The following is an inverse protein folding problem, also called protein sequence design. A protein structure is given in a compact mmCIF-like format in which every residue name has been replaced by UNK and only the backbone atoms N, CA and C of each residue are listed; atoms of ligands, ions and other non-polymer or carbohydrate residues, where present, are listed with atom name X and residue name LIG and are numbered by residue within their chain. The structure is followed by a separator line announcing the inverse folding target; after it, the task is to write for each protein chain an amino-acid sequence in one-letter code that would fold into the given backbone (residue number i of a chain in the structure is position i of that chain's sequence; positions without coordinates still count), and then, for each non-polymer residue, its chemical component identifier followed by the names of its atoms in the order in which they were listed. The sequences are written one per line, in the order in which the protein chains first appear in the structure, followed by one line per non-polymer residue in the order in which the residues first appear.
data_IF_637360724244
#
_entry.id   IF_637360724244
#
_cell.length_a   1.000
_cell.length_b   1.000
_cell.length_c   1.000
_cell.angle_alpha   90.00
_cell.angle_beta   90.00
_cell.angle_gamma   90.00
#
_symmetry.space_group_name_H-M   'P 1'
#
loop_
_entity.id
_entity.type
_entity.pdbx_description
1 polymer ?
#
# COMPACT_ATOMS: atom_id res chain seq x y z
N UNK A 1 27.05 4.95 -6.89
CA UNK A 1 26.35 5.92 -7.61
C UNK A 1 25.04 5.04 -8.51
N UNK A 2 23.74 5.30 -8.18
CA UNK A 2 22.90 4.79 -8.73
C UNK A 2 22.28 5.53 -10.01
N UNK A 3 23.37 6.42 -10.51
CA UNK A 3 23.18 6.85 -11.88
C UNK A 3 22.48 8.51 -11.67
N UNK A 4 22.12 8.70 -12.96
CA UNK A 4 21.36 10.29 -13.00
C UNK A 4 20.35 10.03 -13.88
N UNK A 5 19.34 10.77 -13.87
CA UNK A 5 18.28 10.24 -15.54
C UNK A 5 17.24 11.62 -15.39
N UNK A 6 16.51 11.96 -16.33
CA UNK A 6 15.21 12.84 -16.64
C UNK A 6 14.00 12.31 -16.80
N UNK A 7 12.85 12.30 -16.58
CA UNK A 7 11.24 12.32 -16.94
C UNK A 7 10.56 12.92 -16.71
N UNK A 8 9.53 13.17 -17.54
CA UNK A 8 8.26 13.80 -17.54
C UNK A 8 7.26 13.20 -16.78
N UNK A 9 6.73 13.65 -15.72
CA UNK A 9 5.40 13.53 -15.01
C UNK A 9 4.38 14.11 -14.75
N UNK A 10 3.51 13.64 -14.92
CA UNK A 10 1.90 14.50 -14.82
C UNK A 10 1.65 15.28 -13.69
N UNK A 11 1.77 16.79 -13.20
CA UNK A 11 1.74 17.36 -12.21
C UNK A 11 0.40 16.77 -10.62
N UNK A 12 -0.13 15.72 -11.37
CA UNK A 12 -1.40 15.01 -10.53
C UNK A 12 -0.82 13.72 -10.21
N UNK A 13 0.86 13.39 -10.06
CA UNK A 13 1.08 12.55 -10.14
C UNK A 13 1.70 12.56 -8.44
N UNK A 14 1.34 11.47 -7.53
CA UNK A 14 2.07 11.34 -6.27
C UNK A 14 3.62 11.86 -6.21
N UNK A 15 4.50 12.27 -5.43
CA UNK A 15 6.02 11.94 -5.38
C UNK A 15 6.17 10.30 -4.60
N UNK A 16 5.34 9.37 -4.12
CA UNK A 16 5.63 8.29 -3.86
C UNK A 16 5.46 7.56 -4.95
N UNK A 17 4.80 7.47 -6.13
CA UNK A 17 4.55 6.94 -7.19
C UNK A 17 5.63 7.15 -8.06
N UNK A 18 5.79 8.68 -7.91
CA UNK A 18 7.43 8.36 -8.78
C UNK A 18 8.57 7.82 -8.03
N UNK A 19 8.56 8.18 -7.10
CA UNK A 19 9.98 7.22 -6.04
C UNK A 19 9.72 5.68 -6.30
N UNK A 20 8.94 5.47 -6.29
CA UNK A 20 8.58 3.82 -6.65
C UNK A 20 8.57 3.21 -8.12
N UNK A 21 8.27 4.52 -9.04
CA UNK A 21 8.63 4.39 -10.36
C UNK A 21 10.09 4.73 -10.62
N UNK A 22 10.83 5.04 -9.79
CA UNK A 22 12.39 5.74 -10.13
C UNK A 22 13.25 4.36 -9.53
N UNK A 23 12.61 3.87 -8.57
CA UNK A 23 13.02 2.31 -7.63
C UNK A 23 13.16 1.56 -8.52
N UNK A 24 12.04 1.09 -9.09
CA UNK A 24 11.35 -0.08 -9.71
C UNK A 24 12.57 0.09 -11.25
N UNK A 25 12.90 1.27 -11.98
CA UNK A 25 13.68 1.76 -12.66
C UNK A 25 15.48 0.82 -12.87
N UNK A 26 15.61 1.42 -11.52
CA UNK A 26 17.11 1.02 -10.72
C UNK A 26 17.06 -0.21 -10.63
N UNK A 27 16.06 -1.32 -10.37
CA UNK A 27 15.87 -2.40 -9.57
C UNK A 27 16.47 -3.42 -11.02
N UNK A 28 16.20 -2.60 -12.32
CA UNK A 28 16.72 -3.61 -13.39
C UNK A 28 17.94 -3.82 -13.29
N UNK A 29 18.67 -2.87 -13.35
CA UNK A 29 20.16 -2.55 -13.43
C UNK A 29 20.92 -3.54 -12.02
N UNK A 30 20.11 -2.69 -10.52
CA UNK A 30 20.90 -3.28 -10.05
C UNK A 30 20.58 -5.14 -9.63
N UNK A 31 19.49 -5.44 -10.37
CA UNK A 31 19.56 -6.89 -9.81
C UNK A 31 20.62 -7.55 -11.20
N UNK A 32 21.52 -7.23 -11.93
CA UNK A 32 22.47 -7.61 -12.62
C UNK A 32 24.47 -7.38 -11.19
N UNK A 33 23.84 -7.21 -10.73
CA UNK A 33 25.27 -7.25 -9.54
C UNK A 33 24.66 -7.23 -8.07
N UNK A 34 23.64 -7.56 -7.76
CA UNK A 34 22.84 -7.83 -6.30
C UNK A 34 21.53 -8.76 -6.83
N UNK A 35 21.89 -9.90 -5.49
CA UNK A 35 20.68 -10.59 -5.40
C UNK A 35 18.99 -10.30 -4.73
N UNK A 36 19.07 -9.32 -4.33
CA UNK A 36 18.22 -8.53 -3.80
C UNK A 36 17.67 -6.99 -5.01
N UNK A 37 16.13 -6.88 -4.98
CA UNK A 37 16.02 -6.09 -5.25
C UNK A 37 15.56 -4.63 -4.28
N UNK A 38 15.73 -3.29 -4.06
CA UNK A 38 15.76 -2.35 -3.23
C UNK A 38 14.44 -2.18 -3.28
N UNK A 39 14.02 -1.72 -2.05
CA UNK A 39 12.90 -2.16 -1.70
C UNK A 39 12.05 -0.25 -1.83
N UNK A 40 11.40 0.19 -1.62
CA UNK A 40 10.80 1.34 -1.92
C UNK A 40 10.70 2.58 -0.48
N UNK A 41 10.60 1.50 0.54
CA UNK A 41 11.41 2.16 2.00
C UNK A 41 12.40 1.93 2.32
N UNK A 42 13.27 1.28 2.09
CA UNK A 42 14.76 1.24 2.00
C UNK A 42 15.56 2.79 1.41
N UNK A 43 14.74 3.62 0.79
CA UNK A 43 15.72 4.47 -0.07
C UNK A 43 14.30 5.82 0.39
N UNK A 44 15.36 6.94 0.10
CA UNK A 44 14.98 8.27 0.06
C UNK A 44 14.59 9.32 -1.05
N UNK A 45 13.76 10.06 -1.16
CA UNK A 45 14.09 10.94 -2.00
C UNK A 45 14.64 12.55 -1.00
N UNK A 46 15.58 12.97 -1.47
CA UNK A 46 16.35 13.74 -1.26
C UNK A 46 16.71 14.75 -2.44
N UNK A 47 16.89 16.31 -1.61
CA UNK A 47 17.17 17.72 -2.78
C UNK A 47 18.58 17.64 -2.83
N UNK A 48 19.14 17.99 -3.50
CA UNK A 48 20.37 18.04 -4.01
C UNK A 48 21.61 18.66 -2.61
N UNK A 49 22.79 17.84 -3.04
CA UNK A 49 23.55 17.76 -1.31
C UNK A 49 23.17 17.02 -0.42
N UNK A 50 22.06 15.82 -0.60
CA UNK A 50 21.76 15.24 0.79
C UNK A 50 20.38 15.93 1.48
N UNK A 51 19.96 16.89 1.18
CA UNK A 51 19.30 17.99 1.84
C UNK A 51 18.05 17.20 2.30
N UNK A 52 17.46 17.36 3.27
CA UNK A 52 15.85 15.90 3.32
C UNK A 52 14.96 16.93 3.36
N UNK A 53 13.75 16.45 2.57
CA UNK A 53 12.28 17.24 2.35
C UNK A 53 11.97 17.50 3.65
N UNK A 54 11.19 18.65 3.03
CA UNK A 54 10.46 19.83 4.43
C UNK A 54 9.52 18.57 4.97
N UNK A 55 8.86 18.73 6.34
CA UNK A 55 7.99 18.40 6.87
C UNK A 55 7.19 18.33 5.61
N UNK A 56 6.06 17.00 5.48
CA UNK A 56 4.77 17.01 5.07
C UNK A 56 4.74 17.24 3.61
N UNK A 57 5.68 17.66 3.25
CA UNK A 57 5.92 17.56 1.49
C UNK A 57 5.79 15.88 1.00
N UNK A 58 6.64 14.74 1.63
CA UNK A 58 6.72 13.64 1.00
C UNK A 58 5.37 12.93 0.16
N UNK A 59 4.07 13.21 0.62
CA UNK A 59 2.84 12.80 0.27
C UNK A 59 2.31 13.65 -0.56
N UNK A 60 2.84 14.20 -0.93
CA UNK A 60 1.92 15.44 -2.23
C UNK A 60 1.98 14.90 -3.43
N UNK A 61 1.11 15.71 -4.40
CA UNK A 61 1.23 15.59 -5.04
C UNK A 61 2.51 16.31 -6.31
N UNK A 62 2.83 16.22 -7.62
CA UNK A 62 3.87 16.70 -8.11
C UNK A 62 4.05 18.41 -8.24
N UNK A 63 2.57 18.62 -8.64
CA UNK A 63 2.37 19.92 -8.86
C UNK A 63 2.25 20.67 -7.31
N UNK A 64 1.32 20.13 -5.98
CA UNK A 64 1.33 21.07 -5.15
C UNK A 64 3.18 20.77 -4.26
N UNK A 65 4.17 19.81 -4.84
CA UNK A 65 5.37 19.83 -4.35
C UNK A 65 5.66 21.07 -5.02
N UNK A 66 6.00 20.93 -6.23
CA UNK A 66 6.46 22.18 -7.01
C UNK A 66 6.25 23.18 -6.36
N UNK A 67 4.76 23.54 -5.90
CA UNK A 67 4.06 24.62 -5.73
C UNK A 67 4.33 25.32 -4.31
N UNK A 68 4.66 24.07 -3.42
CA UNK A 68 5.14 24.52 -2.46
C UNK A 68 7.40 24.71 -2.19
N UNK A 69 7.51 24.22 -3.08
CA UNK A 69 8.86 24.69 -3.48
C UNK A 69 9.53 25.79 -4.35
N UNK A 70 8.41 26.17 -5.34
CA UNK A 70 8.73 27.75 -5.78
C UNK A 70 8.07 28.93 -5.47
N UNK A 71 8.03 28.80 -3.89
CA UNK A 71 7.95 30.37 -3.00
C UNK A 71 8.86 30.93 -3.24
N UNK A 72 8.76 32.36 -3.20
CA UNK A 72 10.27 33.29 -2.99
C UNK A 72 11.20 32.81 -1.91
N UNK A 73 11.12 32.74 -1.00
CA UNK A 73 12.09 31.84 -0.09
C UNK A 73 12.56 30.53 -0.32
N UNK A 74 12.03 29.75 -0.83
CA UNK A 74 12.06 28.50 -1.01
C UNK A 74 12.99 27.77 -2.41
N UNK A 75 12.74 28.44 -3.52
CA UNK A 75 13.13 28.72 -4.83
C UNK A 75 14.31 28.85 -4.60
N UNK A 76 15.21 30.18 -4.28
CA UNK A 76 17.04 29.78 -4.51
C UNK A 76 17.54 28.77 -3.74
N UNK A 77 16.77 27.79 -2.57
CA UNK A 77 17.59 27.07 -1.80
C UNK A 77 17.12 25.46 -2.75
N UNK A 78 16.22 25.75 -3.30
CA UNK A 78 15.75 23.77 -3.70
C UNK A 78 15.62 23.95 -5.40
N UNK A 79 15.25 24.52 -6.10
CA UNK A 79 14.92 24.86 -7.43
C UNK A 79 16.19 25.50 -8.49
N UNK A 80 16.69 26.36 -7.16
CA UNK A 80 18.10 27.11 -8.67
C UNK A 80 18.92 26.46 -8.17
N UNK A 81 19.62 25.73 -7.01
CA UNK A 81 21.04 24.82 -6.61
C UNK A 81 20.49 23.04 -7.38
N UNK A 82 20.73 23.08 -8.55
CA UNK A 82 21.10 22.48 -9.47
C UNK A 82 22.74 21.62 -9.47
N UNK A 83 23.01 20.39 -9.85
CA UNK A 83 23.95 20.10 -10.27
C UNK A 83 24.78 20.91 -11.54
N UNK A 84 26.07 20.71 -11.89
CA UNK A 84 26.36 21.30 -12.80
C UNK A 84 25.50 20.71 -14.58
N UNK A 85 25.70 19.42 -14.47
CA UNK A 85 25.06 18.76 -15.24
C UNK A 85 24.01 18.94 -16.13
N UNK A 86 23.13 19.49 -14.89
CA UNK A 86 21.34 19.93 -15.26
C UNK A 86 21.13 21.05 -14.88
N UNK A 87 22.63 22.22 -14.82
CA UNK A 87 21.80 23.43 -15.01
C UNK A 87 21.53 24.04 -16.83
N UNK A 88 21.75 23.19 -17.69
CA UNK A 88 21.30 24.17 -18.86
C UNK A 88 19.73 23.77 -18.96
N UNK A 89 18.67 22.74 -18.17
CA UNK A 89 17.18 22.95 -17.79
C UNK A 89 17.14 24.22 -17.36
N UNK A 90 17.76 25.18 -16.25
CA UNK A 90 17.31 26.08 -15.24
C UNK A 90 17.15 27.17 -16.82
N UNK A 91 17.56 27.42 -17.64
CA UNK A 91 17.03 28.13 -18.83
C UNK A 91 15.78 27.80 -19.54
N UNK A 92 15.48 26.71 -19.46
CA UNK A 92 14.09 26.18 -20.12
C UNK A 92 13.21 26.10 -18.80
N UNK A 93 13.10 26.45 -17.80
CA UNK A 93 12.05 26.40 -16.95
C UNK A 93 10.93 27.19 -16.85
N UNK A 94 10.91 28.11 -17.32
CA UNK A 94 9.45 28.99 -17.83
C UNK A 94 9.04 28.51 -18.44
N UNK A 95 9.44 27.42 -19.63
CA UNK A 95 8.48 26.56 -20.27
C UNK A 95 8.36 25.18 -19.96
N UNK A 96 9.07 24.69 -19.01
CA UNK A 96 9.17 23.52 -18.76
C UNK A 96 9.66 23.33 -17.40
N UNK A 97 8.72 23.62 -16.31
CA UNK A 97 9.16 23.39 -14.88
C UNK A 97 9.98 22.12 -14.59
N UNK A 98 10.78 22.02 -13.81
CA UNK A 98 12.07 21.32 -13.24
C UNK A 98 12.69 20.78 -12.13
N UNK A 99 12.40 19.50 -11.05
CA UNK A 99 13.17 19.56 -9.92
C UNK A 99 14.15 18.38 -10.18
N UNK A 100 15.13 18.66 -9.35
CA UNK A 100 16.56 17.40 -8.95
C UNK A 100 16.97 17.25 -8.20
N UNK A 101 16.14 16.20 -7.65
CA UNK A 101 16.21 15.58 -6.92
C UNK A 101 17.30 14.13 -6.81
N UNK A 102 17.83 13.30 -5.50
CA UNK A 102 18.54 12.30 -5.15
C UNK A 102 17.65 11.66 -4.65
N UNK A 103 18.46 10.25 -4.87
CA UNK A 103 17.39 8.80 -4.36
C UNK A 103 18.67 8.20 -3.19
N UNK A 104 18.16 8.27 -1.86
CA UNK A 104 19.78 7.93 -1.26
C UNK A 104 19.54 6.53 -0.52
N UNK A 105 19.61 5.54 -0.66
CA UNK A 105 19.67 4.21 -0.08
C UNK A 105 20.86 4.19 1.27
N UNK A 106 20.35 3.80 2.22
CA UNK A 106 20.64 3.63 3.75
C UNK A 106 21.90 1.96 3.24
N UNK A 107 22.90 2.36 2.96
CA UNK A 107 23.60 0.74 2.59
C UNK A 107 23.69 0.16 3.96
N UNK A 108 23.88 0.64 5.27
CA UNK A 108 23.95 -0.24 6.58
C UNK A 108 22.54 -0.72 6.50
N UNK A 109 21.55 0.03 6.93
CA UNK A 109 20.53 -0.95 6.95
C UNK A 109 19.89 -1.71 5.88
N UNK A 110 20.44 -1.53 4.77
CA UNK A 110 19.87 -2.54 3.77
C UNK A 110 20.72 -3.65 3.86
N UNK A 111 21.66 -3.64 4.10
CA UNK A 111 22.72 -5.07 4.20
C UNK A 111 22.30 -5.77 5.59
N UNK A 112 22.07 -5.04 6.80
CA UNK A 112 21.11 -5.06 7.89
C UNK A 112 20.38 -6.31 7.66
N UNK A 113 19.24 -5.43 7.16
CA UNK A 113 17.84 -6.33 6.70
C UNK A 113 18.02 -7.66 5.66
N UNK A 114 19.15 -7.65 4.43
CA UNK A 114 19.30 -8.04 3.81
C UNK A 114 20.00 -9.61 4.60
N UNK A 115 20.37 -9.59 5.05
CA UNK A 115 21.13 -10.50 6.33
C UNK A 115 20.34 -11.06 6.79
N UNK A 116 18.82 -10.68 7.35
CA UNK A 116 17.95 -10.59 8.14
C UNK A 116 16.93 -11.65 7.47
N UNK A 117 16.60 -10.82 6.23
CA UNK A 117 15.92 -11.52 4.61
C UNK A 117 15.99 -13.06 4.62
N UNK A 118 17.55 -12.87 4.52
CA UNK A 118 18.62 -14.09 3.82
C UNK A 118 18.32 -15.52 5.05
N UNK A 119 18.36 -15.01 6.52
CA UNK A 119 18.14 -16.05 7.69
C UNK A 119 16.62 -16.41 7.77
N UNK A 120 15.88 -15.72 7.27
CA UNK A 120 14.45 -16.59 7.48
C UNK A 120 14.20 -17.44 6.32
N UNK A 121 14.32 -17.05 4.99
CA UNK A 121 14.29 -17.97 3.92
C UNK A 121 15.26 -19.08 4.57
N UNK A 122 15.92 -19.24 4.59
CA UNK A 122 16.98 -20.53 4.81
C UNK A 122 16.08 -21.13 6.16
N UNK A 123 15.62 -20.47 7.31
CA UNK A 123 14.73 -21.11 8.57
C UNK A 123 13.53 -21.87 7.52
N UNK A 124 13.17 -21.54 6.80
CA UNK A 124 11.60 -21.72 6.03
C UNK A 124 11.68 -22.91 5.31
N UNK A 125 12.76 -22.98 4.74
CA UNK A 125 13.39 -24.38 3.89
C UNK A 125 13.83 -25.73 4.20
N UNK A 126 13.81 -25.56 5.78
CA UNK A 126 13.86 -27.18 6.70
C UNK A 126 12.79 -27.66 7.00
N UNK A 127 11.36 -27.52 6.42
CA UNK A 127 10.54 -28.46 6.63
C UNK A 127 11.19 -29.83 5.55
N UNK A 128 11.41 -30.56 6.46
CA UNK A 128 11.29 -31.92 6.38
C UNK A 128 10.21 -32.73 5.87
N UNK A 129 10.79 -32.63 4.25
CA UNK A 129 9.63 -33.59 3.41
C UNK A 129 10.19 -34.73 4.05
N UNK A 130 9.30 -35.85 4.49
CA UNK A 130 9.28 -36.90 4.57
C UNK A 130 10.15 -38.03 3.10
N UNK A 131 11.16 -38.50 3.41
CA UNK A 131 11.84 -39.21 2.09
C UNK A 131 11.33 -40.36 2.52
N UNK A 132 11.02 -41.13 1.37
CA UNK A 132 11.01 -42.60 1.51
C UNK A 132 11.73 -43.32 0.74
N UNK A 133 12.44 -44.58 1.39
CA UNK A 133 13.69 -45.08 1.49
C UNK A 133 13.84 -45.89 -0.47
N UNK A 134 14.66 -45.22 -1.14
CA UNK A 134 15.41 -46.33 -2.30
C UNK A 134 16.62 -45.99 -2.13
N UNK A 135 17.78 -46.24 -2.02
CA UNK A 135 19.17 -47.25 -2.75
C UNK A 135 19.74 -46.47 -3.73
N UNK A 136 21.27 -46.48 -2.95
CA UNK A 136 22.27 -46.68 -4.41
C UNK A 136 22.47 -45.40 -4.81
N UNK A 137 23.82 -44.98 -5.21
CA UNK A 137 25.32 -45.32 -5.02
C UNK A 137 26.06 -44.20 -4.76
N UNK A 138 27.30 -44.57 -4.20
CA UNK A 138 28.48 -43.77 -4.09
C UNK A 138 29.21 -43.56 -5.78
N UNK A 139 29.37 -42.25 -5.60
CA UNK A 139 30.69 -41.59 -5.65
C UNK A 139 31.34 -40.39 -5.01
N UNK A 140 32.45 -40.31 -4.25
CA UNK A 140 32.53 -39.11 -3.96
C UNK A 140 33.53 -38.36 -4.44
N UNK A 141 33.18 -37.03 -4.52
CA UNK A 141 33.62 -36.13 -5.69
C UNK A 141 34.57 -34.96 -4.25
N UNK A 142 35.89 -34.56 -4.58
CA UNK A 142 36.04 -34.07 -3.46
C UNK A 142 36.30 -32.01 -3.69
N UNK A 143 35.74 -31.77 -1.82
CA UNK A 143 35.48 -30.67 -2.08
C UNK A 143 36.72 -30.11 -1.80
N UNK A 144 36.33 -29.19 -2.80
CA UNK A 144 37.65 -28.26 -2.96
C UNK A 144 37.77 -26.71 -1.67
N UNK A 145 38.34 -25.96 -0.95
CA UNK A 145 37.66 -24.91 -0.40
C UNK A 145 38.26 -23.84 -1.54
N UNK A 146 36.54 -23.35 -1.52
CA UNK A 146 36.76 -21.52 -2.05
C UNK A 146 37.83 -20.77 -0.99
N UNK A 147 38.74 -20.11 -2.39
CA UNK A 147 39.44 -19.05 -1.52
C UNK A 147 38.83 -17.92 -1.50
N UNK A 148 38.16 -17.39 -0.65
CA UNK A 148 37.68 -16.05 -0.53
C UNK A 148 38.74 -15.20 -0.55
N UNK A 149 38.88 -14.12 -1.82
CA UNK A 149 39.65 -13.30 -2.39
C UNK A 149 39.05 -12.11 -1.04
N UNK A 150 40.36 -11.44 -0.34
CA UNK A 150 39.79 -10.37 0.17
C UNK A 150 39.64 -9.34 -1.13
N UNK A 151 38.76 -7.95 -0.16
CA UNK A 151 38.69 -7.22 -0.93
C UNK A 151 39.88 -6.01 -1.05
N UNK A 152 40.70 -6.18 -1.99
CA UNK A 152 41.34 -4.14 -2.17
C UNK A 152 41.18 -3.22 -2.47
N UNK A 153 41.08 -2.29 -0.61
CA UNK A 153 40.74 -1.09 -1.03
C UNK A 153 41.28 -0.45 -2.16
N UNK A 154 40.56 0.36 -3.07
CA UNK A 154 40.45 0.91 -4.49
C UNK A 154 39.50 1.13 -4.45
N UNK A 155 38.36 2.12 -4.69
CA UNK A 155 37.43 2.45 -5.13
C UNK A 155 37.42 3.20 -6.50
N UNK A 156 37.70 2.57 -7.34
CA UNK A 156 36.91 2.97 -8.04
C UNK A 156 35.87 3.43 -8.53
N UNK A 157 35.20 5.10 -8.90
CA UNK A 157 34.13 5.05 -9.34
C UNK A 157 34.05 4.59 -10.62
N UNK A 158 33.01 3.44 -10.60
CA UNK A 158 32.31 2.84 -11.62
C UNK A 158 31.35 3.54 -12.02
N UNK A 159 31.91 4.34 -13.25
CA UNK A 159 30.96 5.55 -14.23
C UNK A 159 29.50 4.62 -14.00
N UNK A 160 28.30 5.41 -13.46
CA UNK A 160 26.95 4.91 -13.42
C UNK A 160 26.41 4.49 -14.73
N UNK A 161 25.99 3.51 -15.47
CA UNK A 161 25.34 3.11 -16.29
C UNK A 161 24.21 3.62 -16.78
N UNK A 162 23.07 4.35 -15.95
CA UNK A 162 21.91 4.36 -15.91
C UNK A 162 21.36 4.97 -16.96
N UNK A 163 20.63 4.92 -17.37
CA UNK A 163 19.88 5.61 -18.40
C UNK A 163 18.42 5.24 -18.84
N UNK A 164 17.77 6.37 -17.80
CA UNK A 164 16.18 5.77 -18.21
C UNK A 164 15.74 5.84 -19.54
N UNK A 165 15.00 4.80 -19.85
CA UNK A 165 14.63 5.18 -21.09
C UNK A 165 13.48 6.05 -21.68
N UNK A 166 13.82 7.03 -22.27
CA UNK A 166 12.75 8.67 -22.93
C UNK A 166 11.38 7.66 -23.87
N UNK A 167 11.87 6.43 -24.13
CA UNK A 167 10.68 6.35 -24.62
C UNK A 167 9.36 6.17 -24.41
N UNK A 168 8.43 7.37 -24.35
CA UNK A 168 7.31 7.28 -23.68
C UNK A 168 6.65 5.96 -24.45
N UNK A 169 5.87 5.09 -24.20
CA UNK A 169 5.16 4.50 -24.86
C UNK A 169 4.03 5.26 -25.50
N UNK A 170 3.34 4.90 -26.69
CA UNK A 170 2.63 5.43 -26.79
C UNK A 170 1.39 5.61 -26.10
N UNK A 171 1.08 6.86 -25.56
CA UNK A 171 -0.15 6.45 -25.28
C UNK A 171 -1.95 5.93 -25.63
N UNK A 172 -1.94 4.85 -25.01
CA UNK A 172 -3.17 3.88 -25.79
C UNK A 172 -4.10 5.48 -25.13
N UNK A 173 -5.60 5.11 -25.80
CA UNK A 173 -6.56 5.69 -25.83
C UNK A 173 -7.48 4.96 -24.68
N UNK A 174 -7.55 5.10 -23.62
CA UNK A 174 -8.43 4.46 -22.45
C UNK A 174 -9.66 4.58 -22.56
N UNK A 175 -10.24 3.50 -23.02
CA UNK A 175 -11.64 3.68 -23.18
C UNK A 175 -12.49 3.95 -21.81
N UNK A 176 -13.64 4.26 -21.50
CA UNK A 176 -14.17 4.79 -20.22
C UNK A 176 -15.83 4.69 -21.37
N UNK A 177 -17.06 4.15 -19.72
CA UNK A 177 -17.82 4.53 -20.10
C UNK A 177 -18.51 5.24 -18.99
N UNK A 178 -19.70 6.34 -19.40
CA UNK A 178 -20.62 6.62 -18.48
C UNK A 178 -21.10 5.54 -17.46
N UNK A 179 -21.27 6.30 -16.53
CA UNK A 179 -22.02 5.73 -15.31
C UNK A 179 -22.68 6.23 -14.87
N UNK A 180 -24.14 5.97 -14.41
CA UNK A 180 -24.47 6.24 -12.71
C UNK A 180 -24.78 5.72 -11.70
N UNK A 181 -24.78 6.03 -10.34
CA UNK A 181 -24.97 4.97 -9.41
C UNK A 181 -25.59 5.87 -8.65
N UNK A 182 -26.05 5.07 -7.93
CA UNK A 182 -26.85 5.33 -6.42
C UNK A 182 -26.13 4.97 -5.42
N UNK A 183 -25.66 6.25 -4.75
CA UNK A 183 -24.65 6.45 -3.61
C UNK A 183 -25.49 5.69 -1.84
N UNK A 184 -24.85 4.87 -1.41
CA UNK A 184 -24.94 4.19 -0.15
C UNK A 184 -23.92 4.24 0.78
N UNK A 185 -24.54 5.36 1.75
CA UNK A 185 -23.03 5.42 2.53
C UNK A 185 -23.39 4.59 4.28
N UNK A 186 -22.30 4.07 4.58
CA UNK A 186 -22.06 3.26 5.79
C UNK A 186 -21.37 3.86 6.66
N UNK A 187 -21.75 4.27 8.21
CA UNK A 187 -21.65 4.63 9.62
C UNK A 187 -21.60 3.72 10.68
N UNK A 188 -20.62 4.20 11.66
CA UNK A 188 -20.71 3.57 12.94
C UNK A 188 -21.65 3.84 13.84
N UNK A 189 -22.32 3.36 14.80
CA UNK A 189 -22.89 4.08 15.89
C UNK A 189 -21.62 4.25 17.07
N UNK A 190 -21.84 5.28 17.33
CA UNK A 190 -20.81 5.89 18.12
C UNK A 190 -20.65 4.77 19.59
N UNK A 191 -21.38 4.26 20.25
CA UNK A 191 -20.95 3.59 21.15
C UNK A 191 -21.13 2.42 21.31
N UNK A 192 -21.04 1.65 20.31
CA UNK A 192 -21.35 -0.17 19.76
C UNK A 192 -20.11 -0.43 18.33
N UNK A 193 -19.88 0.35 18.13
CA UNK A 193 -19.17 0.31 16.38
C UNK A 193 -20.34 -0.43 15.43
N UNK A 194 -21.69 -0.62 15.97
CA UNK A 194 -22.61 -0.74 15.06
C UNK A 194 -22.65 0.02 13.51
N UNK A 195 -22.47 -1.12 12.60
CA UNK A 195 -22.32 -0.22 10.99
C UNK A 195 -24.02 -0.02 10.91
N UNK A 196 -24.31 0.92 10.07
CA UNK A 196 -25.73 1.01 9.46
C UNK A 196 -25.34 1.65 7.98
N UNK A 197 -26.60 0.90 6.77
CA UNK A 197 -26.35 1.35 5.76
C UNK A 197 -27.70 2.43 5.75
N UNK A 198 -27.31 3.53 4.83
CA UNK A 198 -28.13 4.94 4.51
C UNK A 198 -27.73 5.33 3.31
N UNK A 199 -28.85 4.51 2.28
CA UNK A 199 -29.58 4.77 0.98
C UNK A 199 -29.78 6.90 0.95
N UNK A 200 -28.93 7.63 0.62
CA UNK A 200 -29.47 8.56 0.33
C UNK A 200 -30.27 9.31 -0.50
N UNK A 201 -30.18 8.15 -1.45
CA UNK A 201 -30.85 8.78 -2.83
C UNK A 201 -29.96 9.20 -3.99
N UNK A 202 -28.77 10.16 -3.64
CA UNK A 202 -28.16 11.17 -4.37
C UNK A 202 -27.56 10.08 -5.25
N UNK A 203 -27.31 10.20 -6.81
CA UNK A 203 -27.33 9.99 -7.83
C UNK A 203 -25.81 10.71 -8.26
N UNK A 204 -24.91 9.70 -8.25
CA UNK A 204 -23.37 10.10 -8.90
C UNK A 204 -23.27 9.52 -10.19
N UNK A 205 -22.75 10.76 -11.05
CA UNK A 205 -22.89 10.63 -12.19
C UNK A 205 -20.98 10.54 -12.81
N UNK A 206 -20.72 9.81 -13.22
CA UNK A 206 -19.31 9.98 -14.13
C UNK A 206 -18.30 9.16 -15.15
N UNK A 207 -17.17 8.97 -15.25
CA UNK A 207 -16.78 7.62 -16.19
C UNK A 207 -15.98 6.65 -15.61
N UNK A 208 -16.10 5.84 -16.15
CA UNK A 208 -15.43 4.57 -15.07
C UNK A 208 -14.52 3.86 -16.78
N UNK A 209 -13.65 3.94 -16.33
CA UNK A 209 -12.47 3.24 -17.20
C UNK A 209 -13.22 1.51 -17.76
N UNK A 210 -13.17 0.97 -18.90
CA UNK A 210 -13.24 -0.56 -19.39
C UNK A 210 -12.81 -1.24 -18.61
N UNK A 211 -11.63 -0.78 -18.64
CA UNK A 211 -10.44 -1.73 -17.67
C UNK A 211 -9.58 -1.57 -16.63
N UNK A 212 -9.53 -2.68 -16.01
CA UNK A 212 -9.34 -2.29 -14.67
C UNK A 212 -7.43 -1.95 -14.77
N UNK A 213 -6.96 -1.19 -13.83
CA UNK A 213 -6.14 -0.36 -13.77
C UNK A 213 -5.00 -1.30 -12.78
N UNK A 214 -5.76 -1.91 -11.77
CA UNK A 214 -5.20 -2.70 -10.76
C UNK A 214 -5.99 -4.18 -10.35
N UNK A 215 -5.06 -5.48 -10.28
CA UNK A 215 -6.16 -6.32 -10.05
C UNK A 215 -5.06 -7.38 -8.48
N UNK A 216 -6.07 -7.44 -7.47
CA UNK A 216 -5.36 -8.43 -6.33
C UNK A 216 -6.08 -9.88 -6.95
N UNK A 217 -6.08 -10.60 -5.54
CA UNK A 217 -6.25 -12.12 -5.50
C UNK A 217 -7.72 -12.18 -6.18
N UNK A 218 -8.36 -11.40 -5.62
CA UNK A 218 -10.02 -11.45 -5.51
C UNK A 218 -10.65 -10.41 -6.56
N UNK A 219 -10.36 -9.06 -6.08
CA UNK A 219 -10.74 -7.52 -6.36
C UNK A 219 -9.90 -7.21 -8.02
N UNK A 220 -11.01 -6.66 -8.87
CA UNK A 220 -10.41 -5.66 -9.61
C UNK A 220 -10.65 -4.11 -9.00
N UNK A 221 -9.47 -3.30 -9.63
CA UNK A 221 -9.98 -1.76 -9.36
C UNK A 221 -9.94 -0.96 -10.31
N UNK A 222 -10.69 -0.18 -11.00
CA UNK A 222 -11.41 0.73 -11.97
C UNK A 222 -10.77 2.08 -11.52
N UNK A 223 -10.39 3.01 -12.33
CA UNK A 223 -10.75 4.32 -12.11
C UNK A 223 -11.61 5.13 -12.52
N UNK A 224 -12.43 5.69 -11.88
CA UNK A 224 -13.78 6.43 -11.94
C UNK A 224 -13.23 8.03 -11.70
N UNK A 225 -14.01 8.65 -12.59
CA UNK A 225 -13.38 9.85 -12.83
C UNK A 225 -15.20 11.01 -12.67
N UNK A 226 -15.09 11.66 -11.75
CA UNK A 226 -16.46 12.32 -11.64
C UNK A 226 -16.59 13.95 -12.26
N UNK A 227 -17.40 14.60 -12.86
CA UNK A 227 -17.23 15.81 -13.75
C UNK A 227 -16.50 16.99 -12.54
N UNK A 228 -16.44 16.63 -11.65
CA UNK A 228 -15.73 17.88 -10.30
C UNK A 228 -14.45 17.57 -10.49
N UNK A 229 -13.80 16.87 -11.56
CA UNK A 229 -12.38 16.62 -11.52
C UNK A 229 -11.64 15.83 -10.53
N UNK A 230 -12.68 15.40 -9.09
CA UNK A 230 -12.54 13.93 -8.30
C UNK A 230 -12.23 12.91 -9.34
N UNK A 231 -11.10 11.98 -8.17
CA UNK A 231 -10.79 11.01 -8.80
C UNK A 231 -10.79 9.60 -7.91
N UNK A 232 -11.66 8.58 -8.24
CA UNK A 232 -11.76 7.33 -7.24
C UNK A 232 -11.83 6.07 -7.55
N UNK A 233 -11.45 4.95 -7.20
CA UNK A 233 -11.18 3.88 -7.25
C UNK A 233 -12.38 3.02 -7.15
N UNK A 234 -13.12 2.65 -7.98
CA UNK A 234 -13.85 1.64 -8.05
C UNK A 234 -13.56 -0.07 -8.00
N UNK A 235 -13.78 -0.79 -6.92
CA UNK A 235 -13.96 -2.30 -6.73
C UNK A 235 -15.39 -2.88 -6.51
N UNK A 236 -14.56 -3.87 -7.67
CA UNK A 236 -15.56 -4.89 -7.69
C UNK A 236 -14.72 -6.59 -7.25
N UNK A 237 -15.62 -7.48 -6.76
CA UNK A 237 -14.80 -9.06 -6.90
C UNK A 237 -15.22 -9.41 -8.58
N UNK A 238 -13.97 -10.59 -8.60
CA UNK A 238 -13.64 -11.01 -9.87
C UNK A 238 -14.22 -13.08 -9.61
N UNK A 239 -13.40 -12.99 -7.97
CA UNK A 239 -13.24 -14.58 -7.39
C UNK A 239 -13.45 -14.02 -6.21
N UNK A 240 -14.26 -15.22 -5.62
CA UNK A 240 -14.36 -15.48 -4.00
C UNK A 240 -13.69 -16.70 -3.77
N UNK A 241 -13.16 -17.77 -4.33
CA UNK A 241 -12.60 -18.81 -3.75
C UNK A 241 -11.79 -19.38 -4.87
N UNK A 242 -10.63 -19.67 -4.60
CA UNK A 242 -9.59 -20.78 -5.27
C UNK A 242 -10.14 -21.38 -6.17
N UNK A 243 -11.02 -21.79 -6.39
CA UNK A 243 -11.65 -22.81 -7.32
C UNK A 243 -10.73 -22.88 -8.36
N UNK A 244 -10.55 -24.28 -9.24
CA UNK A 244 -9.73 -24.13 -10.23
C UNK A 244 -10.72 -24.37 -11.87
N UNK A 245 -12.01 -23.88 -11.14
CA UNK A 245 -13.17 -23.85 -12.39
C UNK A 245 -13.13 -21.87 -12.88
N UNK A 246 -11.92 -22.27 -13.85
CA UNK A 246 -11.72 -20.92 -14.48
C UNK A 246 -13.00 -20.00 -14.81
N UNK A 247 -14.32 -20.43 -14.90
CA UNK A 247 -15.96 -19.91 -14.95
C UNK A 247 -16.54 -19.14 -13.91
N UNK A 248 -16.17 -19.36 -12.73
CA UNK A 248 -17.20 -19.06 -11.69
C UNK A 248 -17.30 -17.14 -11.36
N UNK A 249 -17.82 -16.93 -12.65
CA UNK A 249 -18.38 -15.57 -12.74
C UNK A 249 -18.68 -15.11 -11.08
N UNK A 250 -18.51 -14.01 -10.94
CA UNK A 250 -19.07 -13.73 -9.24
C UNK A 250 -20.56 -12.92 -9.40
N UNK A 251 -21.29 -13.99 -8.50
CA UNK A 251 -22.91 -13.08 -9.11
C UNK A 251 -22.92 -11.39 -8.20
N UNK A 252 -23.83 -10.44 -9.11
CA UNK A 252 -24.31 -9.42 -8.89
C UNK A 252 -24.60 -9.53 -7.12
N UNK A 253 -25.41 -10.20 -6.77
CA UNK A 253 -25.50 -10.63 -4.87
C UNK A 253 -24.21 -10.93 -4.13
N UNK A 254 -23.64 -11.88 -4.55
CA UNK A 254 -22.77 -12.43 -3.87
C UNK A 254 -21.48 -11.23 -3.94
N UNK A 255 -21.02 -10.32 -5.22
CA UNK A 255 -19.94 -9.24 -4.83
C UNK A 255 -20.91 -8.28 -3.73
N UNK A 256 -22.26 -8.10 -3.99
CA UNK A 256 -23.26 -7.32 -3.17
C UNK A 256 -22.38 -7.58 -1.20
N UNK A 257 -22.87 -8.21 -1.15
CA UNK A 257 -22.42 -8.72 0.03
C UNK A 257 -21.12 -8.83 0.65
N UNK A 258 -20.21 -9.16 -0.17
CA UNK A 258 -18.35 -8.88 0.22
C UNK A 258 -18.06 -7.56 -0.04
N UNK A 259 -18.54 -6.32 -0.91
CA UNK A 259 -18.43 -4.79 -0.60
C UNK A 259 -18.84 -4.67 0.10
N UNK A 260 -20.01 -5.01 1.00
CA UNK A 260 -20.78 -4.54 1.86
C UNK A 260 -20.14 -5.06 3.00
N UNK A 261 -19.51 -6.03 3.43
CA UNK A 261 -18.69 -6.58 4.09
C UNK A 261 -17.59 -5.28 4.24
N UNK A 262 -16.88 -5.33 3.23
CA UNK A 262 -15.63 -4.54 2.85
C UNK A 262 -15.68 -3.17 3.62
N UNK A 263 -17.03 -2.26 3.31
CA UNK A 263 -17.29 -0.61 3.51
C UNK A 263 -17.57 -0.90 5.06
N UNK A 264 -18.07 -2.45 5.75
CA UNK A 264 -18.53 -2.09 7.29
C UNK A 264 -17.31 -2.77 7.62
N UNK A 265 -16.25 -3.36 7.29
CA UNK A 265 -14.89 -3.37 7.73
C UNK A 265 -14.26 -1.90 7.96
N UNK A 266 -13.87 -1.40 6.59
CA UNK A 266 -13.13 -0.28 6.84
C UNK A 266 -13.95 0.66 8.00
N UNK A 267 -15.42 0.98 8.09
CA UNK A 267 -15.94 1.58 9.37
C UNK A 267 -16.12 1.08 10.15
N UNK A 268 -16.12 0.18 10.93
CA UNK A 268 -15.21 -0.42 12.00
C UNK A 268 -14.01 0.12 12.17
N UNK A 269 -13.37 -0.13 11.34
CA UNK A 269 -11.63 0.34 11.39
C UNK A 269 -11.34 2.04 11.61
N UNK A 270 -11.92 2.55 11.48
CA UNK A 270 -12.03 4.23 11.99
C UNK A 270 -12.77 4.38 13.24
N UNK A 271 -13.77 3.10 13.89
CA UNK A 271 -14.29 3.67 15.21
C UNK A 271 -13.62 3.09 16.04
N UNK A 272 -12.70 1.89 15.96
CA UNK A 272 -11.82 0.77 16.34
C UNK A 272 -10.23 2.31 16.23
N UNK A 273 -10.21 2.70 15.36
CA UNK A 273 -8.75 3.67 15.98
C UNK A 273 -9.39 5.37 16.67
N UNK A 274 -10.34 4.93 16.23
CA UNK A 274 -11.35 6.71 17.65
C UNK A 274 -10.81 6.11 18.78
N UNK A 275 -10.97 4.88 19.00
CA UNK A 275 -11.27 3.99 20.21
C UNK A 275 -9.80 4.38 20.74
N UNK A 276 -8.89 3.81 19.74
CA UNK A 276 -7.12 3.53 20.18
C UNK A 276 -7.03 4.88 20.55
N UNK A 277 -7.55 5.88 20.03
CA UNK A 277 -6.74 6.92 20.01
C UNK A 277 -7.02 7.75 21.35
N UNK A 278 -8.29 7.41 21.72
CA UNK A 278 -8.92 8.22 22.58
C UNK A 278 -7.84 6.98 24.26
N UNK A 279 -8.03 5.70 24.13
CA UNK A 279 -7.39 5.06 25.03
C UNK A 279 -5.36 5.54 24.84
N UNK A 280 -5.00 5.49 24.09
CA UNK A 280 -3.65 6.70 24.27
C UNK A 280 -3.62 7.62 24.87
N UNK A 281 -4.15 8.68 24.42
CA UNK A 281 -4.68 9.85 25.79
C UNK A 281 -4.66 9.85 26.81
N UNK A 282 -4.85 9.02 27.25
CA UNK A 282 -4.55 8.72 28.85
C UNK A 282 -3.27 8.21 29.35
N UNK A 283 -2.36 7.82 28.27
CA UNK A 283 -0.99 7.33 28.46
C UNK A 283 -0.14 8.75 27.53
N UNK A 284 0.17 9.66 28.24
CA UNK A 284 0.81 11.08 27.29
C UNK A 284 2.25 10.74 27.57
N UNK A 285 2.95 9.70 28.13
CA UNK A 285 4.23 9.42 28.32
C UNK A 285 4.85 8.58 27.00
N UNK A 286 3.56 7.83 26.45
CA UNK A 286 3.92 6.58 25.09
C UNK A 286 3.62 7.59 24.25
N UNK A 287 4.85 7.92 23.51
CA UNK A 287 4.63 8.61 21.81
C UNK A 287 3.84 7.31 20.65
N UNK A 288 2.89 7.63 20.21
CA UNK A 288 2.20 7.30 18.85
C UNK A 288 2.30 8.05 17.60
N UNK A 289 1.92 7.45 16.47
CA UNK A 289 1.64 8.02 15.29
C UNK A 289 0.22 8.29 15.66
N UNK A 290 0.09 9.50 15.38
CA UNK A 290 -2.02 9.88 15.64
C UNK A 290 -2.17 10.22 14.09
N UNK A 291 -1.19 10.04 12.86
CA UNK A 291 -1.84 10.44 11.39
C UNK A 291 -1.76 9.23 10.41
N UNK A 292 -2.74 8.09 11.16
CA UNK A 292 -3.56 7.14 10.73
C UNK A 292 -4.69 7.57 10.76
N UNK A 293 -5.75 7.03 9.48
CA UNK A 293 -6.77 7.53 8.86
C UNK A 293 -7.30 6.09 8.21
N UNK A 294 -8.13 5.82 8.18
CA UNK A 294 -8.99 4.57 7.24
C UNK A 294 -9.57 5.61 5.74
N UNK A 295 -9.27 4.70 5.13
CA UNK A 295 -9.72 5.01 3.86
C UNK A 295 -11.50 5.42 4.16
N UNK A 296 -11.67 6.68 3.50
CA UNK A 296 -13.17 6.80 3.20
C UNK A 296 -13.24 6.22 1.71
N UNK A 297 -14.78 5.76 2.09
CA UNK A 297 -15.18 5.12 0.98
C UNK A 297 -16.86 4.97 1.14
N UNK A 298 -17.66 4.58 0.20
CA UNK A 298 -19.38 4.47 -0.19
C UNK A 298 -19.32 3.13 -1.05
N UNK A 299 -20.30 2.86 -1.16
CA UNK A 299 -21.09 1.51 -1.86
C UNK A 299 -21.74 2.63 -2.67
N UNK A 300 -21.20 2.09 -4.30
CA UNK A 300 -21.98 2.52 -5.58
C UNK A 300 -22.61 1.31 -6.17
N UNK A 301 -24.12 1.74 -6.13
CA UNK A 301 -25.21 0.47 -7.29
C UNK A 301 -25.28 1.38 -8.51
N UNK A 302 -25.09 0.53 -9.44
CA UNK A 302 -25.03 1.06 -10.83
C UNK A 302 -26.35 1.07 -11.39
N UNK A 303 -26.82 2.58 -11.68
CA UNK A 303 -28.58 2.23 -11.82
C UNK A 303 -28.39 2.81 -13.83
N UNK A 304 -29.28 2.62 -14.45
CA UNK A 304 -29.92 2.31 -15.79
C UNK A 304 -29.39 1.19 -16.76
N UNK A 305 -27.91 2.04 -16.71
CA UNK A 305 -27.47 0.95 -17.74
C UNK A 305 -25.89 0.75 -17.06
N UNK A 306 -25.49 -0.61 -17.21
CA UNK A 306 -24.53 -1.60 -17.15
C UNK A 306 -23.34 -0.86 -17.67
N UNK A 307 -21.82 -0.79 -17.06
CA UNK A 307 -21.20 -0.37 -17.63
C UNK A 307 -20.17 -1.34 -17.98
N UNK A 308 -19.32 -1.36 -19.05
CA UNK A 308 -18.38 -2.58 -19.84
C UNK A 308 -17.44 -3.15 -18.47
N UNK A 309 -16.56 -2.18 -17.02
CA UNK A 309 -16.31 -2.53 -16.11
C UNK A 309 -17.45 -3.65 -15.44
N UNK A 310 -18.32 -3.41 -15.40
CA UNK A 310 -19.42 -4.50 -14.36
C UNK A 310 -19.49 -5.58 -14.98
N UNK A 311 -18.83 -6.11 -16.31
CA UNK A 311 -19.36 -7.52 -16.95
C UNK A 311 -20.79 -8.19 -16.65
N UNK A 312 -21.85 -6.88 -16.32
CA UNK A 312 -22.94 -7.17 -16.08
C UNK A 312 -23.77 -6.94 -17.64
N UNK A 313 -24.76 -7.85 -17.83
CA UNK A 313 -25.48 -7.99 -19.30
C UNK A 313 -26.53 -6.59 -19.78
N UNK A 314 -27.27 -6.27 -18.54
CA UNK A 314 -28.51 -6.04 -18.19
C UNK A 314 -28.42 -5.85 -16.64
N UNK A 315 -28.95 -4.46 -16.25
CA UNK A 315 -29.86 -4.25 -15.03
C UNK A 315 -31.07 -4.91 -14.92
N UNK A 316 -31.44 -5.57 -13.77
CA UNK A 316 -32.78 -6.33 -14.09
C UNK A 316 -33.74 -5.02 -13.69
N UNK A 317 -35.13 -5.61 -13.89
CA UNK A 317 -35.96 -4.58 -13.60
C UNK A 317 -36.66 -3.68 -12.38
N UNK A 318 -35.79 -4.29 -11.35
CA UNK A 318 -35.58 -3.65 -9.99
C UNK A 318 -35.15 -2.35 -9.90
N UNK A 319 -34.37 -2.54 -11.16
CA UNK A 319 -33.49 -1.11 -11.25
C UNK A 319 -32.21 -1.17 -10.89
N UNK A 320 -31.61 -2.53 -10.10
CA UNK A 320 -30.07 -2.08 -9.21
C UNK A 320 -29.05 -3.34 -10.08
N UNK A 321 -28.31 -2.59 -10.67
CA UNK A 321 -26.69 -3.36 -11.26
C UNK A 321 -25.51 -4.29 -10.24
N UNK A 322 -24.24 -3.36 -10.86
CA UNK A 322 -23.54 -3.98 -10.04
C UNK A 322 -23.42 -3.10 -8.44
N UNK A 323 -23.05 -3.52 -7.62
CA UNK A 323 -22.82 -2.85 -6.25
C UNK A 323 -20.76 -2.49 -6.38
N UNK A 324 -20.30 -1.59 -6.55
CA UNK A 324 -18.79 -1.10 -6.24
C UNK A 324 -18.98 -0.73 -4.64
N UNK A 325 -17.49 -1.39 -4.36
CA UNK A 325 -16.85 -0.58 -3.07
C UNK A 325 -15.91 0.71 -4.06
N UNK A 326 -16.09 1.85 -3.79
CA UNK A 326 -15.78 3.36 -4.12
C UNK A 326 -14.78 4.08 -3.17
N UNK A 327 -13.69 4.46 -3.70
CA UNK A 327 -13.41 4.97 -2.33
C UNK A 327 -12.12 5.81 -3.38
N UNK A 328 -11.69 7.49 -2.37
CA UNK A 328 -10.55 7.93 -3.21
C UNK A 328 -9.63 7.69 -3.71
N UNK A 329 -9.02 8.18 -4.75
CA UNK A 329 -8.01 7.93 -5.49
C UNK A 329 -6.62 8.02 -4.53
N UNK A 330 -5.79 7.18 -4.06
CA UNK A 330 -4.83 6.88 -3.41
C UNK A 330 -3.04 7.21 -4.37
N UNK A 331 -1.94 7.44 -4.11
CA UNK A 331 -0.64 6.87 -4.43
C UNK A 331 -1.12 5.56 -4.61
N UNK A 332 -0.47 4.67 -5.12
CA UNK A 332 -0.54 3.13 -6.01
C UNK A 332 0.83 2.68 -4.78
N UNK A 333 1.28 3.12 -4.22
CA UNK A 333 2.51 2.61 -3.22
C UNK A 333 1.97 2.48 -2.28
N UNK A 334 2.14 0.75 -1.85
CA UNK A 334 1.35 0.35 -0.44
C UNK A 334 2.57 0.04 0.69
N UNK A 335 2.11 0.37 1.80
CA UNK A 335 2.92 -0.45 2.99
C UNK A 335 2.28 -1.71 3.96
N UNK A 336 2.60 -2.51 3.58
CA UNK A 336 2.19 -4.16 4.21
C UNK A 336 2.44 -4.00 5.67
N UNK A 337 1.83 -3.67 6.72
CA UNK A 337 1.81 -4.14 8.18
C UNK A 337 2.14 -5.95 8.71
N UNK A 338 0.54 -6.39 8.16
CA UNK A 338 0.61 -7.77 8.20
C UNK A 338 0.07 -8.31 6.95
N UNK A 339 -0.10 -9.74 6.82
CA UNK A 339 -0.73 -10.66 5.70
C UNK A 339 -1.69 -11.17 6.53
N UNK A 340 -2.46 -11.95 5.98
CA UNK A 340 -3.93 -12.74 5.90
C UNK A 340 -3.49 -13.96 7.30
N UNK A 341 -2.35 -14.46 7.51
CA UNK A 341 -1.95 -15.38 8.38
C UNK A 341 -0.75 -15.01 9.09
N UNK A 342 0.25 -14.06 8.72
CA UNK A 342 1.28 -13.60 9.10
C UNK A 342 1.17 -11.87 9.96
N UNK A 343 0.50 -11.94 10.98
CA UNK A 343 0.68 -11.18 11.45
C UNK A 343 1.83 -9.97 12.33
N UNK A 344 3.29 -10.91 12.06
CA UNK A 344 4.49 -10.00 12.20
C UNK A 344 4.56 -9.14 11.28
N UNK A 345 5.62 -7.71 11.82
CA UNK A 345 6.04 -6.62 10.58
C UNK A 345 7.69 -7.15 11.31
N UNK A 346 8.06 -6.89 10.53
CA UNK A 346 9.94 -6.89 10.87
C UNK A 346 10.19 -5.37 10.72
N UNK A 347 9.18 -4.30 10.39
CA UNK A 347 9.72 -2.94 10.60
C UNK A 347 9.49 -2.79 12.17
N UNK A 348 10.30 -1.68 12.73
CA UNK A 348 10.86 -1.46 13.83
C UNK A 348 10.19 -0.09 14.14
N UNK A 349 10.10 0.91 12.96
CA UNK A 349 9.69 2.65 13.13
C UNK A 349 8.49 2.49 13.94
N UNK A 350 8.27 4.00 14.17
CA UNK A 350 7.08 4.41 15.24
C UNK A 350 5.93 4.11 14.59
N UNK A 351 5.27 3.80 13.31
CA UNK A 351 4.42 3.66 12.74
C UNK A 351 3.55 2.53 12.86
N UNK A 352 5.04 1.46 12.24
CA UNK A 352 4.62 0.07 11.83
C UNK A 352 4.40 -0.47 13.65
N UNK A 353 5.21 -0.08 15.02
CA UNK A 353 5.29 -0.50 16.03
C UNK A 353 3.55 0.18 16.46
N UNK A 354 3.24 1.11 16.39
CA UNK A 354 1.84 1.88 16.47
C UNK A 354 0.82 1.02 16.05
N UNK A 355 0.84 0.58 14.35
CA UNK A 355 -0.60 -0.29 13.67
C UNK A 355 -0.25 -1.27 14.29
N UNK A 356 0.45 -2.06 14.95
CA UNK A 356 1.28 -3.25 15.73
C UNK A 356 0.08 -3.24 17.10
N UNK A 357 0.04 -2.43 17.41
CA UNK A 357 -0.37 -2.24 18.95
C UNK A 357 -1.90 -1.97 18.98
N UNK A 358 -1.76 -0.87 17.71
CA UNK A 358 -3.53 -1.10 17.09
C UNK A 358 -4.18 -2.39 16.93
N UNK A 359 -3.74 -3.32 16.18
CA UNK A 359 -3.99 -4.45 16.14
C UNK A 359 -4.21 -5.23 17.34
N UNK A 360 -3.43 -5.00 18.67
CA UNK A 360 -4.08 -5.91 19.71
C UNK A 360 -4.64 -5.55 20.50
N UNK A 361 -4.98 -3.83 20.59
CA UNK A 361 -6.01 -3.06 21.17
C UNK A 361 -7.20 -3.49 20.71
N UNK A 362 -7.44 -3.68 19.36
CA UNK A 362 -8.55 -4.30 18.50
C UNK A 362 -9.09 -5.64 19.15
N UNK A 363 -8.26 -6.20 19.38
CA UNK A 363 -8.10 -7.91 19.72
C UNK A 363 -8.86 -7.84 21.05
N UNK A 364 -8.38 -7.30 22.24
CA UNK A 364 -8.52 -7.08 23.24
C UNK A 364 -9.82 -6.30 23.57
N UNK A 365 -9.85 -5.29 23.29
CA UNK A 365 -11.35 -4.50 23.01
C UNK A 365 -12.43 -5.00 22.10
N UNK A 366 -12.18 -5.96 21.15
CA UNK A 366 -13.26 -6.77 20.42
C UNK A 366 -14.02 -7.83 21.98
N UNK A 367 -13.50 -7.78 22.98
CA UNK A 367 -13.34 -9.07 24.18
C UNK A 367 -12.68 -10.30 23.22
N UNK A 368 -11.64 -10.73 22.68
CA UNK A 368 -11.16 -11.58 22.29
C UNK A 368 -11.88 -11.97 21.10
N UNK A 369 -13.06 -11.61 20.30
CA UNK A 369 -14.13 -11.46 18.91
C UNK A 369 -13.72 -11.66 17.65
N UNK A 370 -12.76 -10.36 17.24
CA UNK A 370 -12.18 -9.90 16.14
C UNK A 370 -10.40 -9.17 16.36
N UNK A 371 -10.61 -9.91 15.13
CA UNK A 371 -8.67 -9.49 14.49
C UNK A 371 -8.68 -9.14 13.22
N UNK A 372 -7.69 -7.73 13.27
CA UNK A 372 -7.25 -7.41 11.82
C UNK A 372 -6.48 -8.14 11.46
N UNK A 373 -6.32 -8.35 9.89
CA UNK A 373 -5.23 -9.00 9.21
C UNK A 373 -5.46 -8.11 7.83
N UNK A 374 -3.98 -8.34 7.33
CA UNK A 374 -3.74 -7.47 6.06
C UNK A 374 -3.84 -6.09 6.03
N UNK A 375 -3.42 -5.52 7.47
CA UNK A 375 -3.39 -4.22 7.58
C UNK A 375 -2.04 -4.05 6.80
N UNK A 376 -2.61 -2.97 5.85
CA UNK A 376 -2.15 -2.28 5.11
C UNK A 376 -2.35 -0.60 4.69
N UNK A 377 -1.68 0.33 4.38
CA UNK A 377 -1.89 1.37 3.90
C UNK A 377 -0.86 2.25 3.01
N UNK A 378 -1.59 3.07 2.22
CA UNK A 378 -0.94 4.10 1.39
C UNK A 378 -0.16 5.44 2.19
N UNK A 379 0.97 5.93 2.04
CA UNK A 379 1.50 7.37 2.07
C UNK A 379 0.35 8.61 1.68
N UNK A 380 -0.11 8.74 2.40
CA UNK A 380 -1.23 9.94 1.98
C UNK A 380 -1.03 11.22 3.10
N UNK A 381 -2.06 12.01 2.65
CA UNK A 381 -1.69 13.36 3.62
C UNK A 381 -2.70 13.45 4.80
N UNK A 382 -2.55 13.08 5.75
CA UNK A 382 -3.62 13.19 6.91
C UNK A 382 -3.59 13.84 7.52
N UNK A 383 -4.45 15.00 8.26
CA UNK A 383 -4.40 15.90 9.10
C UNK A 383 -3.35 17.16 8.39
N UNK A 384 -3.28 17.49 7.08
CA UNK A 384 -2.51 18.26 6.30
C UNK A 384 -1.23 17.64 6.76
N UNK A 385 -0.71 16.67 7.34
CA UNK A 385 0.83 16.05 7.80
C UNK A 385 1.10 14.65 6.94
N UNK A 386 2.12 14.50 6.59
CA UNK A 386 2.52 13.34 6.43
C UNK A 386 1.73 12.20 7.28
N UNK A 387 1.03 11.11 7.01
CA UNK A 387 0.53 10.28 7.45
C UNK A 387 0.33 8.78 6.23
N UNK A 388 -0.53 8.26 7.07
CA UNK A 388 -0.83 7.01 6.10
C UNK A 388 -2.57 6.34 6.50
N UNK A 389 -2.91 6.26 5.15
CA UNK A 389 -4.30 6.14 4.68
C UNK A 389 -4.58 4.00 5.09
N UNK A 390 -4.91 3.73 5.63
CA UNK A 390 -5.02 2.45 6.04
C UNK A 390 -6.62 1.97 4.87
N UNK A 391 -6.43 0.69 4.45
CA UNK A 391 -7.49 0.72 3.41
C UNK A 391 -7.49 -1.17 3.15
N UNK A 392 -8.41 -1.85 2.62
CA UNK A 392 -8.46 -2.91 2.27
C UNK A 392 -8.14 -3.93 3.21
N UNK A 393 -8.66 -4.28 4.28
CA UNK A 393 -8.06 -4.71 5.58
C UNK A 393 -9.15 -6.28 5.31
N UNK A 394 -8.40 -6.95 6.12
CA UNK A 394 -9.14 -8.20 6.63
C UNK A 394 -9.50 -8.46 8.09
N UNK A 395 -10.68 -9.47 8.11
CA UNK A 395 -11.03 -9.82 9.82
C UNK A 395 -10.72 -11.10 10.12
N UNK A 396 -10.59 -11.80 10.85
CA UNK A 396 -10.60 -12.72 11.53
C UNK A 396 -11.95 -12.62 12.60
N UNK A 397 -13.18 -13.44 12.63
CA UNK A 397 -13.83 -13.46 13.45
C UNK A 397 -13.80 -14.77 14.58
N UNK A 398 -14.94 -14.87 15.57
CA UNK A 398 -14.57 -16.00 16.06
C UNK A 398 -16.03 -16.69 15.83
N UNK A 399 -16.70 -16.17 14.77
CA UNK A 399 -17.60 -16.77 13.81
C UNK A 399 -17.35 -17.24 12.83
N UNK A 400 -16.23 -16.59 12.06
CA UNK A 400 -15.95 -16.79 10.56
C UNK A 400 -16.68 -16.28 9.58
N UNK A 401 -17.54 -15.21 9.94
CA UNK A 401 -18.69 -14.96 8.75
C UNK A 401 -17.92 -13.30 8.52
N UNK A 402 -16.88 -12.87 8.49
CA UNK A 402 -16.75 -11.17 8.03
C UNK A 402 -16.31 -11.34 6.58
N UNK A 403 -16.45 -11.96 6.08
CA UNK A 403 -16.24 -12.14 4.41
C UNK A 403 -15.27 -13.08 4.26
N UNK A 404 -14.98 -13.00 2.74
CA UNK A 404 -13.71 -13.43 2.17
C UNK A 404 -12.70 -13.33 2.62
N UNK A 405 -11.60 -14.29 3.27
CA UNK A 405 -10.10 -14.43 3.79
C UNK A 405 -10.83 -14.22 5.66
N UNK A 406 -12.14 -13.79 5.67
CA UNK A 406 -12.31 -14.88 7.16
C UNK A 406 -11.55 -16.22 7.51
N UNK A 407 -10.13 -16.48 8.16
CA UNK A 407 -10.29 -17.62 8.97
C UNK A 407 -10.68 -18.00 10.29
N UNK A 408 -11.18 -17.72 10.20
CA UNK A 408 -11.74 -17.39 12.05
C UNK A 408 -11.04 -17.34 13.10
N UNK A 409 -11.45 -18.55 14.10
CA UNK A 409 -10.71 -19.35 14.99
C UNK A 409 -8.99 -19.19 14.72
N UNK A 410 -9.12 -20.17 13.68
CA UNK A 410 -7.98 -20.28 12.66
C UNK A 410 -6.54 -19.10 12.56
N UNK A 411 -7.26 -18.39 12.02
CA UNK A 411 -6.83 -17.11 11.50
C UNK A 411 -6.15 -16.65 12.50
N UNK A 412 -7.40 -15.72 14.06
CA UNK A 412 -6.90 -15.30 15.42
C UNK A 412 -5.77 -15.95 16.19
N UNK A 413 -5.78 -17.20 15.61
CA UNK A 413 -4.58 -17.94 16.81
C UNK A 413 -3.30 -18.02 15.87
N UNK A 414 -3.57 -17.06 14.67
CA UNK A 414 -1.98 -17.46 14.14
C UNK A 414 -1.79 -15.95 14.29
N UNK A 415 -2.50 -14.90 15.09
CA UNK A 415 -2.03 -13.71 15.60
C UNK A 415 -1.90 -13.63 17.02
N UNK A 416 -2.40 -14.52 17.57
CA UNK A 416 -1.99 -15.21 19.27
C UNK A 416 -0.27 -15.60 19.03
N UNK A 417 -0.12 -16.44 18.23
CA UNK A 417 1.15 -17.15 17.88
C UNK A 417 2.39 -15.85 17.22
N UNK A 418 1.97 -15.63 16.35
CA UNK A 418 2.53 -14.37 15.86
C UNK A 418 2.75 -13.14 16.65
N UNK A 419 2.01 -12.80 17.19
CA UNK A 419 1.88 -11.15 17.78
C UNK A 419 3.10 -11.23 19.03
N UNK A 420 3.85 -10.32 18.84
CA UNK A 420 5.08 -9.67 19.89
C UNK A 420 4.95 -8.32 20.50
N UNK A 421 4.47 -8.20 21.78
CA UNK A 421 4.27 -6.91 22.17
C UNK A 421 5.21 -5.87 22.02
N UNK A 422 5.32 -4.79 21.27
CA UNK A 422 6.30 -4.00 21.04
C UNK A 422 6.29 -2.79 22.33
N UNK A 423 7.16 -2.42 22.63
CA UNK A 423 7.51 -1.04 23.19
C UNK A 423 5.84 0.00 23.68
N UNK A 424 5.25 0.25 22.42
CA UNK A 424 3.70 0.75 22.37
C UNK A 424 2.89 -0.22 23.32
N UNK A 425 2.32 -1.37 22.90
CA UNK A 425 2.21 -2.31 23.32
C UNK A 425 2.37 -2.27 24.73
N UNK A 426 3.28 -2.44 25.71
CA UNK A 426 3.47 -2.67 26.73
C UNK A 426 3.93 -1.33 27.38
N UNK A 427 3.92 -0.22 26.89
CA UNK A 427 3.94 0.90 27.18
C UNK A 427 2.15 1.52 27.82
N UNK A 428 1.49 1.09 26.46
CA UNK A 428 0.37 1.75 27.21
C UNK A 428 -0.42 0.56 27.71
N UNK A 429 -0.13 -0.28 28.53
CA UNK A 429 -0.73 -1.35 29.14
C UNK A 429 -1.58 -2.53 28.88
N UNK A 430 -1.57 -2.74 27.42
CA UNK A 430 -2.21 -2.87 26.47
C UNK A 430 -2.41 -4.89 26.40
N UNK A 431 -0.96 -4.94 26.77
CA UNK A 431 -0.96 -6.75 27.19
C UNK A 431 -1.43 -7.51 28.50
N UNK A 432 -2.10 -6.21 29.37
CA UNK A 432 -2.51 -6.28 30.63
C UNK A 432 -3.91 -5.94 30.61
N UNK A 433 -4.51 -5.08 29.89
CA UNK A 433 -6.15 -4.48 29.91
C UNK A 433 -6.80 -5.08 29.25
N UNK A 434 -5.99 -5.52 27.92
CA UNK A 434 -6.43 -5.90 26.51
C UNK A 434 -5.70 -7.42 26.56
N UNK A 435 -5.55 -8.53 26.98
CA UNK A 435 -4.69 -9.65 26.98
C UNK A 435 -5.23 -10.60 25.68
#
# INVERSE_FOLDING_TARGET
DLGSSSKKWAVSMYMQDIKSAIVSSINVEWLRNSSVPIDDDEVSIRWFNNRVLDPDTATMTLGEFYSYYSTPSNAPMYLQNVPTMWKHYLKQAKANPFICLEMYLDQGAFDYENMARSATASAAGKRKRGRAPSTSSSTSEREQPMKQARPSGGGMFRPSLFGLSNRAGRSSILKQSEVTFKKITCFTTVSTGACQFVDSGELVVGHILDEPFGSGTMKSAYDLHLPNGEQYVAKRFFKLQDSPAEDTCVSVEDNRVEVEGEIIRLCQGKWFLDAFYRFCKGHKEIIVDLNLEFADAFLAVEVKKPSKASGVIAIAEDGEGLTWLVERKRPTTVIKFSGTLVHQSHRTDLRSATVSAFAHFVYGYSNNSLVFADLQGTPSRVKGKDGLVLFDLMTHTTSGESGVGDFGKAGMRTFLDGHKCTKICRGLAIDSEYP
#
